data_IF_022762024440
#
_entry.id   IF_022762024440
#
_cell.length_a   1.000
_cell.length_b   1.000
_cell.length_c   1.000
_cell.angle_alpha   90.00
_cell.angle_beta   90.00
_cell.angle_gamma   90.00
#
_symmetry.space_group_name_H-M   'P 1'
#
loop_
_entity.id
_entity.type
_entity.pdbx_description
1 polymer ?
#
# COMPACT_ATOMS: atom_id res chain seq x y z
N UNK A 1 9.12 -10.41 1.29
CA UNK A 1 7.85 -10.21 0.41
C UNK A 1 7.56 -9.40 -1.02
N UNK A 2 8.57 -8.58 -1.24
CA UNK A 2 8.74 -7.55 -1.94
C UNK A 2 9.49 -8.34 -3.32
N UNK A 3 10.33 -8.68 -2.73
CA UNK A 3 11.38 -10.08 -3.71
C UNK A 3 10.83 -11.24 -4.11
N UNK A 4 9.79 -11.40 -3.74
CA UNK A 4 8.27 -12.89 -3.80
C UNK A 4 7.31 -12.46 -4.85
N UNK A 5 6.97 -10.84 -5.09
CA UNK A 5 6.24 -10.73 -5.73
C UNK A 5 7.46 -9.94 -7.14
N UNK A 6 8.62 -9.56 -7.40
CA UNK A 6 9.15 -9.25 -8.21
C UNK A 6 9.65 -10.36 -9.12
N UNK A 7 9.15 -11.59 -9.22
CA UNK A 7 9.74 -13.45 -9.76
C UNK A 7 8.17 -13.62 -10.04
N UNK A 8 8.09 -14.00 -11.09
CA UNK A 8 6.75 -14.52 -11.68
C UNK A 8 6.58 -15.44 -11.33
N UNK A 9 7.48 -16.38 -10.77
CA UNK A 9 7.36 -17.90 -10.90
C UNK A 9 7.02 -17.77 -9.12
N UNK A 10 7.64 -17.05 -8.03
CA UNK A 10 6.37 -16.84 -6.64
C UNK A 10 5.19 -16.13 -6.54
N UNK A 11 5.28 -14.76 -7.62
CA UNK A 11 4.41 -14.22 -7.56
C UNK A 11 2.73 -15.13 -7.88
N UNK A 12 2.92 -15.66 -8.35
CA UNK A 12 1.45 -16.67 -9.13
C UNK A 12 0.59 -16.65 -8.05
N UNK A 13 1.63 -17.76 -7.06
CA UNK A 13 0.80 -18.29 -5.85
C UNK A 13 0.71 -17.33 -4.52
N UNK A 14 2.00 -16.70 -4.54
CA UNK A 14 1.97 -15.30 -3.40
C UNK A 14 1.15 -14.05 -3.46
N UNK A 15 0.67 -13.96 -4.72
CA UNK A 15 -0.02 -12.48 -4.83
C UNK A 15 -1.30 -12.77 -4.28
N UNK A 16 -2.16 -13.99 -4.40
CA UNK A 16 -3.55 -14.43 -3.74
C UNK A 16 -3.93 -14.33 -2.46
N UNK A 17 -2.95 -14.88 -1.94
CA UNK A 17 -2.58 -15.48 -0.49
C UNK A 17 -2.07 -14.33 -0.04
N UNK A 18 -1.01 -13.21 -0.70
CA UNK A 18 -0.85 -12.07 0.28
C UNK A 18 -2.16 -11.04 0.42
N UNK A 19 -3.11 -11.11 -0.94
CA UNK A 19 -4.92 -9.96 -0.78
C UNK A 19 -5.48 -10.81 0.25
N UNK A 20 -5.46 -12.32 0.10
CA UNK A 20 -6.76 -13.00 0.84
C UNK A 20 -6.25 -12.18 2.67
N UNK A 21 -4.73 -11.95 3.31
CA UNK A 21 -4.38 -11.51 4.39
C UNK A 21 -4.60 -10.52 4.65
N UNK A 22 -4.65 -9.03 3.54
CA UNK A 22 -4.79 -8.18 3.34
C UNK A 22 -3.80 -7.31 4.21
N UNK A 23 -2.72 -7.70 4.18
CA UNK A 23 -1.14 -7.36 4.52
C UNK A 23 -0.93 -5.72 4.32
N UNK A 24 -0.83 -5.17 3.63
CA UNK A 24 -1.29 -3.89 2.91
C UNK A 24 -2.08 -2.84 4.15
N UNK A 25 -3.23 -3.34 4.25
CA UNK A 25 -4.30 -2.38 4.88
C UNK A 25 -3.93 -2.64 6.54
N UNK A 26 -3.34 -4.29 6.64
CA UNK A 26 -3.04 -3.87 8.22
C UNK A 26 -1.95 -3.79 8.56
N UNK A 27 -0.86 -3.17 7.76
CA UNK A 27 0.27 -2.46 7.95
C UNK A 27 0.04 -1.23 7.92
N UNK A 28 -0.99 -0.41 7.37
CA UNK A 28 -1.40 0.78 7.34
C UNK A 28 -1.77 1.22 8.51
N UNK A 29 -2.42 0.63 9.05
CA UNK A 29 -3.32 0.96 10.21
C UNK A 29 -2.70 0.51 11.65
N UNK A 30 -1.48 0.00 11.75
CA UNK A 30 -0.81 -0.04 12.70
C UNK A 30 0.07 1.62 13.08
N UNK A 31 -0.14 2.40 12.28
CA UNK A 31 0.24 3.39 12.42
C UNK A 31 1.67 3.88 12.60
N UNK A 32 2.66 2.59 12.36
CA UNK A 32 3.91 2.88 12.39
C UNK A 32 4.71 3.76 11.48
N UNK A 33 3.99 3.65 9.67
CA UNK A 33 4.73 4.15 9.00
C UNK A 33 4.07 6.15 9.42
N UNK A 34 3.16 6.28 10.54
CA UNK A 34 3.33 7.96 10.92
C UNK A 34 4.53 8.21 11.75
N UNK A 35 5.25 7.42 12.30
CA UNK A 35 6.52 7.39 13.97
C UNK A 35 7.33 7.82 12.42
N UNK A 36 8.36 8.40 12.64
CA UNK A 36 10.02 9.02 12.12
C UNK A 36 10.39 7.83 11.70
N UNK A 37 10.81 6.80 12.79
CA UNK A 37 11.60 5.61 12.96
C UNK A 37 11.06 4.75 11.73
N UNK A 38 9.30 4.88 12.06
CA UNK A 38 9.04 3.98 10.51
C UNK A 38 8.85 4.59 9.07
N UNK A 39 9.91 5.49 8.77
CA UNK A 39 9.82 5.96 7.61
C UNK A 39 10.26 4.95 6.19
N UNK A 40 11.44 4.08 6.67
CA UNK A 40 11.63 3.13 5.79
C UNK A 40 10.52 1.80 5.57
N UNK A 41 9.85 1.81 6.43
CA UNK A 41 9.10 0.56 6.47
C UNK A 41 7.67 0.94 5.61
N UNK A 42 7.48 2.46 5.58
CA UNK A 42 6.33 3.63 4.49
C UNK A 42 7.03 3.01 3.43
N UNK A 43 8.11 3.47 2.99
CA UNK A 43 8.47 3.45 1.79
C UNK A 43 8.88 1.93 1.32
N UNK A 44 9.65 1.14 2.26
CA UNK A 44 8.98 -0.41 1.88
C UNK A 44 7.93 -1.33 1.67
N UNK A 45 6.92 -0.46 2.80
CA UNK A 45 5.63 -0.55 2.45
C UNK A 45 4.23 0.07 0.87
N UNK A 46 5.13 1.08 0.39
CA UNK A 46 4.86 1.90 -1.02
C UNK A 46 5.20 0.93 -1.93
N UNK A 47 6.31 0.31 -2.37
CA UNK A 47 7.17 -0.47 -3.10
C UNK A 47 6.38 -1.86 -3.20
N UNK A 48 5.79 -2.60 -2.14
CA UNK A 48 5.20 -3.14 -2.00
C UNK A 48 3.59 -3.45 -2.50
N UNK A 49 2.98 -2.09 -2.14
CA UNK A 49 1.62 -1.94 -2.63
C UNK A 49 2.12 -1.50 -4.68
N UNK A 50 2.74 -1.09 -4.84
CA UNK A 50 3.22 -0.79 -6.74
C UNK A 50 3.66 -2.32 -7.18
N UNK A 51 4.14 -3.36 -6.43
CA UNK A 51 3.95 -4.41 -7.20
C UNK A 51 2.88 -5.52 -7.36
N UNK A 52 2.22 -5.12 -5.72
CA UNK A 52 0.77 -5.96 -5.52
C UNK A 52 0.18 -5.21 -6.75
N UNK A 53 -0.07 -4.43 -7.09
CA UNK A 53 -0.56 -4.04 -7.92
C UNK A 53 -0.30 -4.13 -9.26
N UNK A 54 0.84 -4.48 -9.83
CA UNK A 54 1.11 -4.39 -11.44
C UNK A 54 0.60 -5.38 -12.03
N UNK A 55 0.86 -3.76 -13.19
CA UNK A 55 -0.64 -4.36 -14.59
C UNK A 55 0.23 -5.63 -15.11
N UNK A 56 0.07 -7.28 -14.93
CA UNK A 56 0.87 -8.06 -15.45
C UNK A 56 0.00 -9.36 -14.82
N UNK A 57 -0.34 -10.24 -16.06
CA UNK A 57 -1.25 -11.66 -15.57
C UNK A 57 -0.33 -12.01 -15.30
N UNK A 58 -0.70 -12.56 -14.09
CA UNK A 58 0.15 -14.06 -13.02
C UNK A 58 0.35 -15.27 -13.69
N UNK A 59 -0.43 -15.62 -14.61
CA UNK A 59 -0.38 -16.87 -15.50
C UNK A 59 0.16 -16.90 -16.34
N UNK A 60 -0.35 -16.31 -17.43
CA UNK A 60 0.69 -15.71 -18.40
C UNK A 60 2.01 -15.41 -18.57
N UNK A 61 2.01 -14.07 -17.52
CA UNK A 61 3.25 -13.62 -17.79
C UNK A 61 3.46 -12.09 -18.56
N UNK A 62 2.42 -12.11 -19.14
CA UNK A 62 2.08 -10.80 -19.73
C UNK A 62 1.33 -9.45 -19.30
N UNK A 63 1.91 -8.93 -19.68
CA UNK A 63 1.93 -6.84 -19.35
C UNK A 63 0.52 -6.91 -20.22
N UNK A 64 -0.61 -6.44 -19.10
CA UNK A 64 -2.22 -6.01 -19.11
C UNK A 64 -2.16 -4.84 -19.89
N UNK A 65 -2.97 -4.89 -20.72
CA UNK A 65 -3.24 -3.82 -21.82
C UNK A 65 -3.76 -2.76 -20.94
N UNK A 66 -4.65 -1.43 -21.19
CA UNK A 66 -5.08 -0.27 -20.64
C UNK A 66 -7.18 -0.67 -20.59
N UNK A 67 -7.13 -1.69 -21.60
CA UNK A 67 -8.72 -2.24 -21.52
C UNK A 67 -9.15 -3.00 -20.75
N UNK A 68 -7.92 -4.59 -20.63
CA UNK A 68 -7.74 -5.07 -19.60
C UNK A 68 -8.05 -4.59 -18.10
N UNK A 69 -7.12 -3.67 -18.14
CA UNK A 69 -6.86 -3.14 -16.52
C UNK A 69 -8.55 -2.61 -16.16
N UNK A 70 -8.76 -1.92 -17.42
CA UNK A 70 -10.33 -0.75 -16.85
C UNK A 70 -11.34 -2.45 -16.75
N UNK A 71 -11.37 -3.25 -17.93
CA UNK A 71 -12.54 -4.23 -17.35
C UNK A 71 -12.41 -4.66 -16.21
N UNK A 72 -11.33 -5.19 -15.77
CA UNK A 72 -11.21 -5.60 -14.30
C UNK A 72 -11.39 -4.82 -13.22
N UNK A 73 -11.03 -3.53 -13.12
CA UNK A 73 -11.82 -2.49 -12.10
C UNK A 73 -13.41 -2.56 -12.33
N UNK A 74 -14.10 -2.30 -13.96
CA UNK A 74 -15.24 -2.44 -13.54
C UNK A 74 -15.88 -3.60 -12.87
N UNK A 75 -15.46 -4.72 -13.67
CA UNK A 75 -16.23 -5.97 -13.09
C UNK A 75 -15.78 -5.77 -11.55
N UNK A 76 -14.62 -5.11 -10.40
CA UNK A 76 -15.06 -5.56 -9.08
C UNK A 76 -15.95 -4.57 -9.07
N UNK A 77 -16.33 -3.62 -9.82
CA UNK A 77 -16.90 -2.16 -9.48
C UNK A 77 -18.26 -3.23 -9.61
N UNK A 78 -18.95 -3.85 -10.42
CA UNK A 78 -19.99 -4.45 -10.79
C UNK A 78 -20.00 -5.39 -9.85
N UNK A 79 -19.42 -6.15 -9.44
CA UNK A 79 -19.30 -7.08 -8.10
C UNK A 79 -20.40 -6.64 -6.97
N UNK A 80 -19.40 -5.72 -6.84
CA UNK A 80 -19.81 -4.68 -5.03
C UNK A 80 -21.08 -4.02 -5.44
N UNK A 81 -21.83 -3.54 -6.54
CA UNK A 81 -22.90 -3.15 -6.89
C UNK A 81 -23.89 -3.98 -7.03
N UNK A 82 -23.72 -5.41 -7.41
CA UNK A 82 -25.09 -6.57 -7.55
C UNK A 82 -24.90 -6.94 -5.84
N UNK A 83 -24.00 -7.12 -4.91
CA UNK A 83 -23.85 -7.12 -3.71
C UNK A 83 -24.94 -6.46 -2.74
N UNK A 84 -24.40 -5.40 -3.08
CA UNK A 84 -25.12 -3.94 -2.42
C UNK A 84 -26.66 -3.85 -2.99
N UNK A 85 -27.00 -4.26 -4.41
CA UNK A 85 -28.55 -4.21 -4.55
C UNK A 85 -29.02 -5.09 -3.63
N UNK A 86 -28.57 -6.83 -4.04
CA UNK A 86 -29.21 -8.44 -3.10
C UNK A 86 -29.28 -8.15 -1.97
N UNK A 87 -28.03 -8.08 -1.17
CA UNK A 87 -28.29 -7.78 0.28
C UNK A 87 -28.77 -6.26 1.07
N UNK A 88 -28.63 -5.31 0.41
CA UNK A 88 -28.66 -4.33 1.48
C UNK A 88 -29.87 -3.09 0.28
N UNK A 89 -30.87 -3.44 -0.01
CA UNK A 89 -31.41 -2.43 -0.55
C UNK A 89 -32.22 -1.29 -0.45
N UNK A 90 -32.27 -1.48 1.36
CA UNK A 90 -32.75 -0.02 2.08
C UNK A 90 -31.67 1.12 1.77
N UNK A 91 -30.37 0.41 2.55
CA UNK A 91 -29.30 1.57 2.79
C UNK A 91 -28.30 1.43 1.72
N UNK A 92 -28.25 1.14 0.58
CA UNK A 92 -27.31 0.95 -0.36
C UNK A 92 -27.81 1.09 -2.10
N UNK A 93 -29.17 1.05 -1.80
CA UNK A 93 -29.87 0.98 -3.57
C UNK A 93 -29.31 2.48 -4.00
N UNK A 94 -29.06 3.55 -3.83
CA UNK A 94 -28.35 4.70 -4.36
C UNK A 94 -27.10 4.39 -4.92
N UNK A 95 -26.07 3.96 -4.30
CA UNK A 95 -25.16 3.67 -4.38
C UNK A 95 -25.10 2.31 -5.43
N UNK A 96 -25.76 0.99 -5.57
CA UNK A 96 -26.03 0.22 -6.25
C UNK A 96 -26.06 1.00 -7.98
N UNK A 97 -27.14 2.08 -8.06
CA UNK A 97 -27.39 2.51 -9.57
C UNK A 97 -26.34 3.85 -9.97
N UNK A 98 -25.79 4.27 -9.00
CA UNK A 98 -24.65 5.41 -9.83
C UNK A 98 -23.83 4.50 -10.78
N UNK A 99 -23.12 5.46 -11.37
CA UNK A 99 -22.19 5.33 -12.44
C UNK A 99 -21.02 5.07 -12.17
N UNK A 100 -19.93 4.07 -12.29
CA UNK A 100 -19.16 3.79 -11.72
C UNK A 100 -18.04 4.67 -11.23
N UNK A 101 -17.42 6.04 -12.64
CA UNK A 101 -16.47 6.47 -12.16
C UNK A 101 -16.91 7.25 -11.44
N UNK A 102 -18.43 7.72 -10.47
CA UNK A 102 -18.73 8.79 -9.54
C UNK A 102 -18.14 7.61 -8.10
N UNK A 103 -17.93 7.07 -7.81
CA UNK A 103 -18.26 5.96 -7.03
C UNK A 103 -16.56 5.24 -6.49
N UNK A 104 -15.60 5.23 -7.63
CA UNK A 104 -13.99 4.69 -7.73
C UNK A 104 -13.04 5.95 -7.34
N UNK A 105 -13.51 6.68 -6.98
CA UNK A 105 -12.80 7.66 -5.98
C UNK A 105 -13.19 7.32 -4.46
N UNK A 106 -11.27 7.36 -3.61
CA UNK A 106 -11.30 7.16 -2.57
C UNK A 106 -12.26 8.12 -1.60
N UNK A 107 -12.58 9.36 -1.96
CA UNK A 107 -13.48 10.09 -1.17
C UNK A 107 -14.56 9.77 -0.90
N UNK A 108 -15.07 9.15 -2.42
CA UNK A 108 -16.49 8.79 -2.52
C UNK A 108 -16.90 7.59 -1.92
N UNK A 109 -16.01 6.45 -1.92
CA UNK A 109 -16.43 5.48 -1.19
C UNK A 109 -16.31 5.04 0.82
N UNK A 110 -15.18 6.36 0.75
CA UNK A 110 -15.31 6.78 2.16
C UNK A 110 -16.18 7.31 2.68
N UNK A 111 -17.11 8.38 1.87
CA UNK A 111 -18.31 8.91 2.25
C UNK A 111 -19.37 8.07 2.48
N UNK A 112 -19.62 7.01 2.02
CA UNK A 112 -20.44 6.19 1.61
C UNK A 112 -20.38 5.16 2.62
N UNK A 113 -18.99 4.81 3.25
CA UNK A 113 -18.74 3.35 3.54
C UNK A 113 -18.71 3.70 5.33
N UNK A 114 -17.86 5.03 5.95
CA UNK A 114 -17.96 5.80 7.13
C UNK A 114 -19.29 5.41 8.04
N UNK A 115 -20.80 5.88 7.18
CA UNK A 115 -22.07 6.49 8.01
C UNK A 115 -22.22 4.53 8.62
N UNK A 116 -22.01 3.53 7.72
CA UNK A 116 -22.23 1.95 8.00
C UNK A 116 -22.06 1.43 9.12
N UNK A 117 -23.09 0.31 9.82
CA UNK A 117 -22.76 -0.19 10.67
C UNK A 117 -21.75 -0.70 10.68
N UNK A 118 -21.11 -1.68 11.90
CA UNK A 118 -20.15 -2.43 11.66
C UNK A 118 -20.43 -4.00 11.12
N UNK A 119 -21.72 -4.42 11.73
CA UNK A 119 -22.50 -5.56 11.07
C UNK A 119 -22.45 -5.48 9.44
N UNK A 120 -23.05 -4.99 8.67
CA UNK A 120 -23.69 -4.58 7.20
C UNK A 120 -21.56 -4.77 6.82
N UNK A 121 -21.00 -3.72 7.21
CA UNK A 121 -19.73 -3.98 6.93
C UNK A 121 -18.93 -5.04 6.77
N UNK A 122 -19.05 -6.15 7.95
CA UNK A 122 -18.54 -7.56 7.99
C UNK A 122 -19.30 -8.51 7.00
N UNK A 123 -20.70 -8.49 6.57
CA UNK A 123 -21.13 -9.27 5.95
C UNK A 123 -21.09 -8.84 4.58
N UNK A 124 -20.47 -7.49 4.04
CA UNK A 124 -20.31 -7.08 2.54
C UNK A 124 -18.98 -7.64 2.20
N UNK A 125 -18.07 -7.19 3.50
CA UNK A 125 -16.61 -7.64 3.04
C UNK A 125 -16.94 -9.76 2.75
N UNK A 126 -17.54 -10.10 3.64
CA UNK A 126 -18.28 -11.48 3.66
C UNK A 126 -18.27 -12.12 2.00
N UNK A 127 -19.31 -11.33 1.50
CA UNK A 127 -20.16 -11.28 0.18
C UNK A 127 -19.28 -11.29 -0.47
N UNK A 128 -18.54 -10.31 -0.66
CA UNK A 128 -17.08 -9.51 -1.36
C UNK A 128 -15.67 -10.64 -1.91
N UNK A 129 -15.82 -12.35 -0.51
CA UNK A 129 -14.96 -12.66 -0.23
C UNK A 129 -13.43 -12.46 -0.11
N UNK A 130 -13.94 -11.01 0.52
CA UNK A 130 -11.99 -10.44 0.92
C UNK A 130 -11.82 -11.22 1.92
N UNK A 131 -12.18 -11.18 3.18
CA UNK A 131 -11.99 -11.52 3.84
C UNK A 131 -12.90 -13.07 4.58
N UNK A 132 -12.50 -14.00 5.19
CA UNK A 132 -13.37 -14.93 5.92
C UNK A 132 -13.35 -14.72 7.08
N UNK A 133 -14.58 -13.74 7.83
CA UNK A 133 -14.98 -13.94 8.75
C UNK A 133 -14.23 -14.76 10.04
N UNK A 134 -14.45 -16.00 9.63
CA UNK A 134 -13.89 -17.13 10.60
C UNK A 134 -12.14 -16.74 10.98
N UNK A 135 -11.51 -16.42 9.43
CA UNK A 135 -9.91 -16.16 10.05
C UNK A 135 -9.81 -15.17 11.05
N UNK A 136 -10.45 -13.87 10.72
CA UNK A 136 -10.27 -12.82 11.37
C UNK A 136 -10.60 -13.01 13.19
N UNK A 137 -11.83 -13.99 13.32
CA UNK A 137 -12.41 -13.90 14.53
C UNK A 137 -11.31 -15.30 15.22
N UNK A 138 -10.32 -15.88 14.86
CA UNK A 138 -9.65 -17.00 15.07
C UNK A 138 -10.43 -18.33 15.20
N UNK A 139 -11.14 -18.61 14.31
CA UNK A 139 -12.38 -19.52 14.12
C UNK A 139 -11.10 -20.21 13.31
N UNK A 140 -10.01 -21.20 13.85
CA UNK A 140 -9.23 -22.17 13.45
C UNK A 140 -10.04 -23.48 13.21
N UNK A 141 -10.81 -24.01 12.18
CA UNK A 141 -11.00 -25.12 10.98
C UNK A 141 -11.47 -26.02 12.31
N UNK A 142 -12.30 -26.48 13.18
CA UNK A 142 -13.16 -27.47 13.93
C UNK A 142 -13.74 -28.64 12.88
N UNK A 143 -13.03 -28.42 11.37
CA UNK A 143 -13.53 -29.75 10.86
C UNK A 143 -12.82 -30.85 10.54
N UNK A 144 -12.86 -32.22 11.64
CA UNK A 144 -12.14 -33.27 11.20
C UNK A 144 -13.54 -34.01 12.16
N UNK A 145 -14.46 -34.05 11.96
CA UNK A 145 -14.88 -35.70 10.94
C UNK A 145 -16.28 -36.22 11.77
N UNK A 146 -17.45 -35.55 10.34
CA UNK A 146 -18.39 -36.65 10.50
C UNK A 146 -18.93 -37.60 8.87
N UNK A 147 -18.41 -39.15 9.13
CA UNK A 147 -19.07 -39.90 8.55
C UNK A 147 -18.47 -41.08 8.44
N UNK A 148 -18.68 -42.24 9.17
CA UNK A 148 -19.80 -43.47 9.16
C UNK A 148 -19.59 -44.53 8.69
N UNK A 149 -19.21 -45.51 9.63
CA UNK A 149 -19.63 -47.01 9.80
C UNK A 149 -20.27 -47.30 10.82
N UNK A 150 -21.04 -47.74 10.72
CA UNK A 150 -22.07 -48.66 12.05
C UNK A 150 -21.64 -49.73 12.50
N UNK A 151 -22.00 -49.51 14.09
CA UNK A 151 -22.52 -50.86 14.82
C UNK A 151 -22.41 -50.55 16.36
N UNK A 152 -23.08 -51.15 16.91
CA UNK A 152 -23.01 -51.41 18.47
C UNK A 152 -23.55 -50.64 19.41
N UNK A 153 -24.72 -50.81 20.45
CA UNK A 153 -25.18 -50.18 21.56
C UNK A 153 -24.76 -50.83 22.54
N UNK A 154 -25.33 -50.00 24.10
CA UNK A 154 -25.18 -48.72 24.61
C UNK A 154 -24.05 -49.12 25.82
N UNK A 155 -23.56 -47.85 26.50
CA UNK A 155 -22.97 -47.63 27.58
C UNK A 155 -22.38 -46.33 28.15
N UNK A 156 -23.20 -46.13 29.13
CA UNK A 156 -23.31 -45.14 30.40
C UNK A 156 -22.02 -44.16 30.74
N UNK A 157 -22.13 -42.96 30.87
CA UNK A 157 -21.37 -42.35 31.50
C UNK A 157 -22.12 -41.00 31.47
N UNK A 158 -22.64 -40.28 32.16
CA UNK A 158 -22.61 -38.59 33.01
C UNK A 158 -21.30 -37.97 32.56
N UNK A 159 -20.90 -37.22 32.41
CA UNK A 159 -19.96 -35.94 33.22
C UNK A 159 -20.66 -34.36 32.38
N UNK A 160 -21.32 -33.42 33.13
CA UNK A 160 -21.49 -32.32 32.79
C UNK A 160 -20.78 -31.25 32.74
N UNK A 161 -20.61 -30.65 32.29
CA UNK A 161 -19.83 -28.76 31.74
C UNK A 161 -18.34 -28.68 32.39
N UNK A 162 -17.47 -28.58 31.03
CA UNK A 162 -16.36 -27.60 30.90
C UNK A 162 -16.15 -26.87 29.34
N UNK A 163 -17.14 -27.44 28.83
CA UNK A 163 -17.33 -26.78 26.99
C UNK A 163 -17.40 -25.15 27.02
N UNK A 164 -17.87 -24.02 28.30
CA UNK A 164 -18.03 -22.91 28.05
C UNK A 164 -17.03 -21.95 28.36
N UNK A 165 -15.64 -22.00 29.14
CA UNK A 165 -14.93 -21.82 29.54
C UNK A 165 -13.77 -21.74 28.54
N UNK A 166 -13.40 -21.87 27.36
CA UNK A 166 -12.42 -22.32 26.47
C UNK A 166 -12.89 -21.33 25.07
N UNK A 167 -14.32 -21.80 25.38
CA UNK A 167 -14.95 -20.72 23.67
C UNK A 167 -14.67 -19.09 24.34
N UNK A 168 -15.25 -19.00 25.55
CA UNK A 168 -15.36 -17.83 26.26
C UNK A 168 -13.93 -17.07 26.33
N UNK A 169 -12.74 -18.04 27.05
CA UNK A 169 -11.34 -17.52 26.76
C UNK A 169 -10.92 -17.68 25.46
N UNK A 170 -11.15 -18.17 24.34
CA UNK A 170 -10.82 -17.92 22.82
C UNK A 170 -11.35 -16.77 22.62
N UNK A 171 -12.65 -16.47 22.76
CA UNK A 171 -13.46 -15.12 22.41
C UNK A 171 -13.25 -13.77 22.87
N UNK A 172 -12.71 -13.85 24.09
CA UNK A 172 -12.26 -12.72 25.08
C UNK A 172 -10.12 -12.38 24.43
N UNK A 173 -9.59 -13.70 23.73
CA UNK A 173 -8.40 -13.68 23.52
C UNK A 173 -8.65 -12.48 21.67
N UNK A 174 -9.55 -13.34 21.34
CA UNK A 174 -9.56 -12.73 19.81
C UNK A 174 -10.34 -11.57 19.40
N UNK A 175 -11.09 -11.30 20.85
CA UNK A 175 -11.58 -9.76 20.94
C UNK A 175 -10.05 -9.12 21.49
N UNK A 176 -9.28 -9.41 21.92
CA UNK A 176 -7.72 -9.04 22.65
C UNK A 176 -7.10 -8.49 21.14
N UNK A 177 -7.32 -9.44 20.08
CA UNK A 177 -6.55 -8.65 18.61
C UNK A 177 -6.50 -7.87 18.26
N UNK A 178 -7.56 -7.65 18.59
CA UNK A 178 -8.78 -6.32 17.62
C UNK A 178 -9.27 -5.49 19.16
N UNK A 179 -8.31 -4.41 19.89
CA UNK A 179 -8.36 -3.25 20.52
C UNK A 179 -9.66 -2.67 20.63
N UNK A 180 -10.25 -2.74 19.47
CA UNK A 180 -11.15 -1.74 19.84
C UNK A 180 -12.62 -2.09 18.61
N UNK A 181 -13.93 -2.12 18.65
CA UNK A 181 -15.09 -2.04 17.51
C UNK A 181 -14.71 -1.06 16.27
N UNK A 182 -13.73 0.30 17.35
CA UNK A 182 -14.02 1.43 16.36
C UNK A 182 -12.66 1.22 14.77
N UNK A 183 -11.54 0.51 15.52
CA UNK A 183 -10.48 0.05 14.56
C UNK A 183 -10.44 -1.10 13.87
N UNK A 184 -11.54 -2.33 14.24
CA UNK A 184 -11.94 -3.00 13.30
C UNK A 184 -13.08 -2.26 11.83
N UNK A 185 -13.65 -1.82 12.46
CA UNK A 185 -14.50 -0.47 11.29
C UNK A 185 -13.82 0.20 10.86
N UNK A 186 -12.72 0.65 10.92
CA UNK A 186 -11.86 1.23 10.16
C UNK A 186 -11.19 0.07 9.32
N UNK A 187 -10.52 -0.59 9.73
CA UNK A 187 -10.01 -2.06 8.82
C UNK A 187 -11.02 -2.35 7.73
N UNK A 188 -12.53 -2.90 8.34
CA UNK A 188 -13.48 -3.42 6.88
C UNK A 188 -13.60 -2.09 5.99
N UNK A 189 -13.49 -0.92 6.33
CA UNK A 189 -13.62 0.30 5.49
C UNK A 189 -12.41 0.01 4.06
N UNK A 190 -11.21 0.40 5.06
CA UNK A 190 -10.38 0.60 4.10
C UNK A 190 -9.51 -0.70 3.85
N UNK A 191 -10.50 -2.05 3.84
CA UNK A 191 -10.19 -3.16 3.08
C UNK A 191 -11.19 -3.11 1.65
N UNK A 192 -12.17 -2.84 1.60
CA UNK A 192 -13.28 -2.37 0.65
C UNK A 192 -13.10 -1.31 -0.02
N UNK A 193 -12.46 -0.74 0.23
CA UNK A 193 -11.53 0.81 0.12
C UNK A 193 -10.71 0.63 -1.17
N UNK A 194 -9.49 -0.05 -0.50
CA UNK A 194 -8.44 -0.14 -1.44
C UNK A 194 -8.41 -1.62 -2.55
N UNK A 195 -9.63 -2.54 -2.22
CA UNK A 195 -10.01 -3.15 -3.43
C UNK A 195 -10.38 -2.33 -4.66
N UNK A 196 -11.61 -1.51 -4.37
CA UNK A 196 -12.43 -1.00 -5.06
C UNK A 196 -11.70 0.31 -5.68
N UNK A 197 -10.58 1.07 -4.69
CA UNK A 197 -10.16 2.21 -5.25
C UNK A 197 -10.11 2.17 -7.09
N UNK A 198 -9.76 3.01 -7.83
CA UNK A 198 -9.28 3.86 -8.83
C UNK A 198 -7.93 3.68 -8.95
N UNK A 199 -7.08 2.58 -9.65
CA UNK A 199 -5.60 3.12 -9.28
C UNK A 199 -5.18 3.76 -10.57
N UNK A 200 -3.97 4.67 -10.27
CA UNK A 200 -3.63 4.82 -11.51
C UNK A 200 -2.43 4.60 -12.40
N UNK A 201 -2.49 4.93 -13.57
CA UNK A 201 -1.90 4.00 -14.72
C UNK A 201 -0.48 4.29 -14.26
N UNK A 202 0.25 3.14 -14.59
CA UNK A 202 1.70 3.45 -14.27
C UNK A 202 2.22 4.08 -14.92
N UNK A 203 2.38 4.31 -16.57
CA UNK A 203 2.29 5.33 -16.96
C UNK A 203 2.03 7.02 -16.73
N UNK A 204 1.14 7.20 -16.03
CA UNK A 204 0.91 8.44 -15.69
C UNK A 204 1.48 8.81 -14.63
N UNK A 205 1.75 7.51 -13.38
CA UNK A 205 2.16 7.77 -12.23
C UNK A 205 3.83 8.29 -12.67
N UNK A 206 4.79 8.17 -13.45
CA UNK A 206 6.09 7.95 -14.30
C UNK A 206 6.02 9.29 -14.77
N UNK A 207 4.74 9.52 -15.25
CA UNK A 207 4.98 11.16 -16.21
C UNK A 207 4.79 11.97 -14.87
N UNK A 208 4.43 11.96 -13.77
CA UNK A 208 4.13 12.63 -12.54
C UNK A 208 5.12 13.19 -11.57
N UNK A 209 6.32 11.82 -11.90
CA UNK A 209 7.36 11.91 -11.32
C UNK A 209 8.18 13.33 -11.97
N UNK A 210 8.71 13.74 -10.48
CA UNK A 210 9.81 14.99 -10.88
C UNK A 210 11.19 14.28 -11.51
N UNK A 211 11.86 14.78 -12.34
CA UNK A 211 13.10 14.41 -13.13
C UNK A 211 14.38 14.99 -12.11
N UNK A 212 14.36 16.21 -11.53
CA UNK A 212 15.46 16.57 -10.63
C UNK A 212 14.85 16.36 -9.11
N UNK A 213 15.79 15.76 -8.18
CA UNK A 213 15.51 15.77 -6.74
C UNK A 213 15.45 16.72 -6.00
N UNK A 214 14.49 16.54 -4.94
CA UNK A 214 14.11 17.40 -4.27
C UNK A 214 15.10 17.31 -2.70
N UNK A 215 15.04 18.50 -2.25
CA UNK A 215 16.06 18.09 -0.68
C UNK A 215 15.38 17.07 0.17
N UNK A 216 14.16 16.93 0.25
CA UNK A 216 13.72 15.20 0.98
C UNK A 216 14.20 14.20 0.38
N UNK A 217 14.17 13.98 -0.68
CA UNK A 217 14.81 12.89 -1.28
C UNK A 217 16.84 13.15 -1.13
N UNK A 218 17.15 14.09 -1.10
CA UNK A 218 18.85 14.24 -0.84
C UNK A 218 18.81 14.05 -0.22
N UNK A 219 18.65 14.32 0.84
CA UNK A 219 18.96 13.76 2.53
C UNK A 219 18.44 12.28 2.98
N UNK A 220 17.63 12.09 1.83
CA UNK A 220 16.41 10.85 2.74
C UNK A 220 17.85 9.30 2.84
N UNK A 221 18.43 9.09 3.81
CA UNK A 221 19.28 8.01 3.84
C UNK A 221 18.70 6.71 3.72
N UNK A 222 17.50 6.17 3.55
CA UNK A 222 17.34 5.01 3.10
C UNK A 222 16.75 4.82 1.52
N UNK A 223 17.25 5.90 0.98
CA UNK A 223 17.02 6.17 -0.41
C UNK A 223 18.71 6.44 -1.15
N UNK A 224 19.25 7.52 -0.64
CA UNK A 224 20.69 7.74 -0.88
C UNK A 224 21.43 7.99 0.25
N UNK A 225 21.51 6.49 0.46
CA UNK A 225 22.98 6.15 1.74
C UNK A 225 24.42 7.02 1.36
N UNK A 226 25.14 6.80 2.57
CA UNK A 226 26.48 7.49 2.63
C UNK A 226 27.30 6.25 1.59
N UNK A 227 28.42 6.63 1.16
CA UNK A 227 29.57 5.76 0.73
C UNK A 227 29.72 4.36 1.43
N UNK A 228 29.15 4.71 3.04
CA UNK A 228 30.26 3.47 3.40
C UNK A 228 29.23 2.68 4.21
N UNK A 229 27.94 2.33 3.69
CA UNK A 229 26.79 1.26 3.75
C UNK A 229 27.58 0.24 3.78
N UNK A 230 27.40 -0.32 4.79
CA UNK A 230 28.01 -1.70 4.79
C UNK A 230 27.00 -3.40 4.96
N UNK A 231 25.99 -2.79 4.48
CA UNK A 231 24.53 -3.58 3.74
C UNK A 231 24.19 -4.17 5.52
N UNK A 232 24.13 -3.78 6.64
CA UNK A 232 23.80 -4.10 7.81
C UNK A 232 21.95 -4.36 7.55
N UNK A 233 21.41 -3.06 7.31
CA UNK A 233 19.74 -2.97 7.03
C UNK A 233 19.41 -3.00 5.75
N UNK A 234 18.05 -2.42 5.12
CA UNK A 234 17.65 -3.08 3.97
C UNK A 234 17.62 -1.50 3.42
N UNK A 235 17.50 -1.09 2.55
CA UNK A 235 17.08 0.14 1.73
C UNK A 235 15.94 0.29 1.02
N UNK A 236 15.22 0.79 0.94
CA UNK A 236 13.93 1.09 0.22
C UNK A 236 14.49 1.13 -1.57
N UNK A 237 15.05 0.28 -2.28
CA UNK A 237 15.62 0.58 -3.18
C UNK A 237 15.40 -0.34 -4.43
N UNK A 238 14.81 -0.38 -5.71
CA UNK A 238 14.48 -1.34 -6.59
C UNK A 238 15.93 -2.48 -6.76
N UNK A 239 15.70 -3.64 -6.72
CA UNK A 239 16.95 -4.64 -6.71
C UNK A 239 17.45 -5.07 -8.66
N UNK A 240 18.22 -5.26 -8.57
CA UNK A 240 18.70 -5.56 -10.38
C UNK A 240 18.76 -6.98 -10.00
N UNK A 241 18.16 -7.70 -10.51
CA UNK A 241 18.15 -9.65 -10.47
C UNK A 241 18.07 -9.89 -12.19
N UNK A 242 18.17 -11.22 -11.57
CA UNK A 242 18.07 -11.82 -13.32
C UNK A 242 16.72 -11.90 -14.16
N UNK A 243 15.57 -11.85 -13.24
CA UNK A 243 14.04 -11.88 -13.93
C UNK A 243 13.76 -10.05 -13.24
N UNK A 244 12.78 -9.99 -14.72
CA UNK A 244 12.23 -8.67 -14.42
C UNK A 244 10.58 -9.25 -14.84
N UNK A 245 9.81 -8.76 -14.02
CA UNK A 245 8.06 -9.05 -14.58
C UNK A 245 7.80 -8.50 -15.75
N UNK A 246 8.01 -7.92 -16.24
CA UNK A 246 8.39 -7.07 -17.69
C UNK A 246 9.07 -6.16 -17.93
N UNK A 247 9.13 -5.68 -19.65
CA UNK A 247 10.41 -4.86 -19.94
C UNK A 247 10.18 -3.34 -19.38
N UNK A 248 8.53 -2.52 -18.84
CA UNK A 248 8.65 -2.05 -18.13
C UNK A 248 8.53 -1.68 -16.66
N UNK A 249 8.84 -2.84 -16.14
CA UNK A 249 9.39 -3.55 -14.94
C UNK A 249 10.97 -2.82 -14.81
N UNK A 250 11.69 -3.77 -15.89
CA UNK A 250 13.32 -3.31 -15.63
C UNK A 250 13.50 -1.79 -15.98
N UNK A 251 12.54 -1.06 -17.52
CA UNK A 251 13.21 -0.01 -17.37
C UNK A 251 12.59 0.88 -15.82
N UNK A 252 11.84 1.01 -15.45
CA UNK A 252 11.80 1.30 -14.33
C UNK A 252 12.20 1.43 -13.44
N UNK A 253 12.71 0.55 -12.61
CA UNK A 253 13.92 0.22 -11.92
C UNK A 253 15.54 0.60 -12.15
N UNK A 254 15.76 0.30 -13.49
CA UNK A 254 17.08 1.29 -14.20
C UNK A 254 16.88 2.85 -14.04
N UNK A 255 15.63 3.24 -14.52
CA UNK A 255 15.63 4.70 -14.38
C UNK A 255 15.35 5.21 -12.76
N UNK A 256 14.63 4.37 -12.07
CA UNK A 256 14.79 4.99 -10.52
C UNK A 256 16.19 4.70 -9.95
N UNK A 257 16.83 3.57 -10.08
CA UNK A 257 18.39 3.68 -9.33
C UNK A 257 19.28 4.83 -10.08
N UNK A 258 19.03 5.10 -11.29
CA UNK A 258 20.14 5.61 -11.99
C UNK A 258 19.35 6.75 -11.83
N UNK A 259 18.83 7.62 -11.27
CA UNK A 259 18.21 8.92 -10.89
C UNK A 259 18.71 8.90 -9.48
N UNK A 260 18.71 7.78 -8.65
CA UNK A 260 19.09 7.73 -7.08
C UNK A 260 20.87 8.07 -7.11
N UNK A 261 21.08 7.24 -7.64
CA UNK A 261 22.78 7.32 -7.69
C UNK A 261 23.39 8.75 -8.37
N UNK A 262 22.77 9.24 -9.53
CA UNK A 262 22.65 10.95 -9.96
C UNK A 262 22.20 11.82 -8.58
N UNK A 263 21.28 11.69 -7.44
CA UNK A 263 20.99 12.44 -6.44
C UNK A 263 22.31 12.09 -5.87
N UNK A 264 22.98 11.09 -5.79
CA UNK A 264 24.05 10.85 -4.66
C UNK A 264 25.18 11.70 -5.01
N UNK A 265 25.85 11.98 -6.74
CA UNK A 265 26.03 12.77 -6.97
C UNK A 265 26.45 14.33 -6.88
N UNK A 266 24.90 14.77 -6.88
CA UNK A 266 24.21 15.97 -6.71
C UNK A 266 24.79 16.35 -5.41
N UNK A 267 24.28 15.25 -4.27
CA UNK A 267 24.44 15.73 -2.88
C UNK A 267 25.93 15.82 -2.72
N UNK A 268 26.68 14.88 -2.98
CA UNK A 268 28.14 15.12 -2.99
C UNK A 268 28.88 16.39 -3.27
N UNK A 269 28.36 16.79 -4.68
CA UNK A 269 28.70 18.39 -5.11
C UNK A 269 28.02 19.11 -4.18
N UNK A 270 27.06 19.56 -3.91
CA UNK A 270 26.22 19.81 -2.70
C UNK A 270 27.32 20.53 -1.45
N UNK A 271 27.52 19.47 -1.14
CA UNK A 271 28.18 19.60 0.37
C UNK A 271 29.59 20.27 0.36
N UNK A 272 30.49 19.73 -1.30
CA UNK A 272 31.44 20.70 -1.11
C UNK A 272 31.30 21.50 -1.38
N UNK A 273 30.55 22.31 -2.66
CA UNK A 273 29.79 23.58 -2.65
C UNK A 273 29.54 24.76 -1.58
N UNK A 274 28.58 24.30 -0.94
CA UNK A 274 28.45 25.05 -0.18
C UNK A 274 29.51 25.07 1.60
N UNK A 275 29.77 24.08 1.33
CA UNK A 275 31.32 24.21 2.49
C UNK A 275 31.88 25.14 1.84
N UNK A 276 32.43 25.53 0.63
CA UNK A 276 33.60 26.47 0.20
C UNK A 276 32.71 27.82 0.40
N UNK A 277 31.37 28.12 -0.14
CA UNK A 277 30.43 29.32 -0.59
C UNK A 277 30.13 30.30 1.22
N UNK A 278 30.47 28.95 2.33
CA UNK A 278 30.31 29.58 3.87
C UNK A 278 29.06 30.58 3.85
N UNK A 279 27.95 30.26 3.94
CA UNK A 279 26.72 30.66 4.10
C UNK A 279 26.53 31.23 5.52
N UNK A 280 26.30 32.49 6.02
CA UNK A 280 26.12 33.04 7.12
C UNK A 280 25.15 33.72 7.43
N UNK A 281 24.58 33.54 8.61
CA UNK A 281 23.33 34.48 8.48
C UNK A 281 23.75 35.97 8.97
N UNK A 282 23.24 36.83 8.10
CA UNK A 282 23.28 38.63 8.33
C UNK A 282 22.75 38.71 9.20
N UNK A 283 23.44 39.42 10.06
CA UNK A 283 23.15 40.49 11.46
C UNK A 283 22.37 41.48 11.47
N UNK A 284 22.07 42.13 9.84
CA UNK A 284 21.11 43.49 9.98
C UNK A 284 19.90 43.15 9.82
N UNK A 285 19.52 41.48 7.94
CA UNK A 285 18.53 41.44 8.09
C UNK A 285 18.01 40.01 8.51
N UNK A 286 17.58 39.50 9.37
CA UNK A 286 17.04 38.58 9.56
C UNK A 286 16.44 37.08 8.82
N UNK A 287 16.54 37.57 7.80
CA UNK A 287 16.02 36.78 6.34
C UNK A 287 17.08 36.47 5.56
N UNK A 288 18.26 37.86 5.78
CA UNK A 288 18.77 37.56 4.56
C UNK A 288 20.52 36.53 4.82
N UNK A 289 21.09 35.80 3.88
CA UNK A 289 22.10 34.94 4.16
C UNK A 289 23.10 35.54 3.13
N UNK A 290 24.46 35.79 3.65
CA UNK A 290 25.75 36.57 3.36
C UNK A 290 26.64 35.50 3.15
N UNK A 291 26.98 35.48 1.78
CA UNK A 291 28.16 34.45 1.65
C UNK A 291 29.81 34.70 1.94
N UNK A 292 30.42 34.49 2.70
CA UNK A 292 31.40 34.77 2.86
C UNK A 292 32.96 34.34 1.97
N UNK A 293 32.46 32.88 1.50
CA UNK A 293 33.48 32.76 0.16
C UNK A 293 32.62 32.26 -1.33
N UNK A 294 33.62 31.58 -1.95
CA UNK A 294 33.51 31.58 -3.03
C UNK A 294 33.40 30.04 -3.95
N UNK A 295 32.71 29.72 -4.62
CA UNK A 295 32.97 28.44 -5.66
C UNK A 295 33.10 28.50 -6.84
N UNK A 296 33.58 28.02 -7.24
CA UNK A 296 33.76 27.97 -8.76
C UNK A 296 32.41 27.59 -9.60
N UNK A 297 31.73 26.24 -8.97
CA UNK A 297 30.28 25.76 -9.56
C UNK A 297 29.36 26.41 -8.93
N UNK A 298 29.49 27.76 -8.39
CA UNK A 298 28.11 28.75 -7.65
C UNK A 298 28.42 29.79 -7.99
N UNK A 299 27.16 30.45 -8.28
CA UNK A 299 26.37 31.81 -8.14
C UNK A 299 26.12 32.51 -7.14
N UNK A 300 25.76 33.54 -6.37
CA UNK A 300 24.56 33.97 -5.37
C UNK A 300 23.57 34.47 -6.86
N UNK A 301 22.26 34.11 -6.66
CA UNK A 301 21.31 34.83 -7.07
C UNK A 301 20.68 35.79 -6.60
N UNK A 302 20.95 37.27 -7.44
CA UNK A 302 20.19 38.34 -6.96
C UNK A 302 19.04 38.73 -6.91
N UNK A 303 18.34 38.32 -8.07
CA UNK A 303 16.50 38.03 -8.36
C UNK A 303 16.38 36.88 -9.28
N UNK A 304 15.35 36.43 -8.81
CA UNK A 304 14.65 35.05 -9.32
C UNK A 304 13.06 35.56 -9.63
N UNK A 305 13.11 35.34 -11.29
CA UNK A 305 11.51 35.79 -11.43
C UNK A 305 11.00 34.73 -12.56
N UNK A 306 9.74 34.31 -12.52
CA UNK A 306 8.95 32.73 -13.48
C UNK A 306 8.54 33.58 -14.42
N UNK A 307 9.24 33.34 -15.71
CA UNK A 307 8.55 34.67 -17.11
C UNK A 307 7.90 33.51 -17.73
N UNK A 308 7.51 32.33 -17.91
CA UNK A 308 6.40 31.39 -18.16
C UNK A 308 6.26 30.42 -17.74
N UNK A 309 4.99 30.46 -17.80
CA UNK A 309 4.18 29.39 -17.38
C UNK A 309 3.19 28.69 -18.52
N UNK A 310 3.39 27.47 -19.30
CA UNK A 310 2.48 27.14 -20.44
C UNK A 310 1.41 26.40 -19.97
N UNK A 311 0.60 26.65 -20.72
CA UNK A 311 -1.11 25.48 -20.14
C UNK A 311 -0.19 24.48 -20.28
N UNK A 312 -1.17 23.33 -19.91
CA UNK A 312 -0.98 21.71 -19.70
C UNK A 312 -1.11 21.20 -20.79
N UNK A 313 -0.74 19.98 -21.46
CA UNK A 313 -1.17 20.09 -22.22
C UNK A 313 -2.45 18.92 -22.30
N UNK A 314 -3.15 18.76 -23.14
CA UNK A 314 -4.72 17.91 -22.79
C UNK A 314 -4.31 16.62 -23.62
#
# INVERSE_FOLDING_TARGET
>A
MIDLLNQLATRRWFRPLLQSKQFEVRCRLTGISEREEGKLFGQLLDILRFYEGFEINDHTGEPLSHLEISERHYHKMQQFQRVCFHTYPDTLKDVSLRSISSIDSRDSLSSILTPLPLDTLAGLTEQLHLIRMADLLGGGDNDSNSNSTADGVPGSKLVNGVTGEKEKEKEKETRARWRSPKTLKAFLVEVIISRLERRPDQLSQIRSMPLYPTQEVLWDPNLVPAEHYQGEFSLALPKLNLQFLTIHDYLLRNFKLFRLESTYEIREHLEDVILRVRPVKDVTVRTATRFEGQARMAVTVEDFSIAVVKKPKV
#
